data_IF_655300931979
#
_entry.id   IF_655300931979
#
_cell.length_a   1.000
_cell.length_b   1.000
_cell.length_c   1.000
_cell.angle_alpha   90.00
_cell.angle_beta   90.00
_cell.angle_gamma   90.00
#
_symmetry.space_group_name_H-M   'P 1'
#
loop_
_entity.id
_entity.type
_entity.pdbx_description
1 polymer ?
#
# COMPACT_ATOMS: atom_id res chain seq x y z
N UNK A 1 -7.01 17.68 -39.25
CA UNK A 1 -5.54 17.28 -39.82
C UNK A 1 -4.74 17.80 -39.10
N UNK A 2 -4.14 17.26 -37.83
CA UNK A 2 -3.08 16.80 -37.30
C UNK A 2 -2.42 17.82 -37.63
N UNK A 3 -0.91 18.81 -37.20
CA UNK A 3 -0.34 18.46 -35.62
C UNK A 3 -0.01 19.46 -34.98
N UNK A 4 0.21 19.39 -33.87
CA UNK A 4 1.08 20.35 -32.80
C UNK A 4 2.81 20.41 -33.08
N UNK A 5 3.20 21.51 -32.99
CA UNK A 5 4.50 21.27 -32.86
C UNK A 5 4.60 22.27 -31.80
N UNK A 6 5.10 21.86 -30.98
CA UNK A 6 5.84 22.08 -29.23
C UNK A 6 7.11 22.50 -29.88
N UNK A 7 7.24 24.00 -29.58
CA UNK A 7 8.61 24.72 -28.98
C UNK A 7 9.08 24.66 -27.31
N UNK A 8 9.42 23.27 -27.17
CA UNK A 8 9.79 23.16 -25.56
C UNK A 8 11.48 23.06 -25.81
N UNK A 9 11.99 24.14 -25.80
CA UNK A 9 12.86 23.74 -24.48
C UNK A 9 14.54 23.14 -24.78
N UNK A 10 14.92 23.21 -25.56
CA UNK A 10 16.88 22.25 -26.06
C UNK A 10 17.74 22.48 -24.23
N UNK A 11 16.88 23.48 -23.72
CA UNK A 11 17.93 23.76 -22.73
C UNK A 11 17.55 22.24 -21.27
N UNK A 12 16.25 21.53 -21.49
CA UNK A 12 15.88 20.31 -20.74
C UNK A 12 16.46 19.33 -21.42
N UNK A 13 16.87 19.28 -22.52
CA UNK A 13 17.32 17.50 -23.50
C UNK A 13 18.46 17.64 -23.20
N UNK A 14 19.33 18.69 -22.58
CA UNK A 14 20.66 18.50 -22.26
C UNK A 14 21.01 18.03 -20.62
N UNK A 15 20.05 18.32 -20.10
CA UNK A 15 20.06 18.22 -18.52
C UNK A 15 19.23 16.81 -18.33
N UNK A 16 18.27 15.85 -19.24
CA UNK A 16 17.71 14.97 -19.10
C UNK A 16 18.97 13.49 -19.78
N UNK A 17 19.79 14.34 -20.91
CA UNK A 17 20.53 13.15 -21.14
C UNK A 17 21.85 12.68 -20.71
N UNK A 18 22.40 14.01 -19.53
CA UNK A 18 22.90 13.67 -18.70
C UNK A 18 23.02 13.14 -17.40
N UNK A 19 21.54 13.32 -17.10
CA UNK A 19 20.75 12.33 -16.35
C UNK A 19 20.30 10.60 -15.87
N UNK A 20 19.92 10.93 -17.79
CA UNK A 20 20.45 8.85 -17.91
C UNK A 20 21.44 8.73 -18.28
N UNK A 21 22.87 9.49 -18.28
CA UNK A 21 23.83 8.78 -18.41
C UNK A 21 24.57 8.43 -16.94
N UNK A 22 24.40 8.87 -15.85
CA UNK A 22 25.26 9.10 -15.02
C UNK A 22 23.99 7.19 -14.30
N UNK A 23 22.91 7.50 -14.35
CA UNK A 23 22.24 6.07 -14.54
C UNK A 23 22.42 4.72 -14.75
N UNK A 24 22.98 4.76 -15.89
CA UNK A 24 23.95 3.69 -16.78
C UNK A 24 25.14 3.13 -16.35
N UNK A 25 26.02 4.07 -15.77
CA UNK A 25 26.85 3.55 -14.91
C UNK A 25 27.36 3.23 -13.50
N UNK A 26 26.28 3.19 -13.00
CA UNK A 26 25.79 2.81 -11.50
C UNK A 26 25.06 1.16 -11.61
N UNK A 27 24.53 0.62 -13.06
CA UNK A 27 23.90 -0.22 -13.22
C UNK A 27 25.08 -1.86 -13.63
N UNK A 28 26.54 -1.28 -14.39
CA UNK A 28 27.40 -1.83 -14.64
C UNK A 28 28.14 -2.41 -13.94
N UNK A 29 28.67 -1.77 -12.93
CA UNK A 29 29.36 -1.65 -11.27
C UNK A 29 28.72 -2.82 -10.45
N UNK A 30 27.02 -3.55 -10.50
CA UNK A 30 26.70 -4.29 -9.57
C UNK A 30 26.94 -5.24 -10.02
N UNK A 31 26.85 -5.45 -11.82
CA UNK A 31 26.33 -6.75 -12.44
C UNK A 31 27.85 -7.27 -13.00
N UNK A 32 29.19 -7.03 -12.56
CA UNK A 32 30.24 -7.16 -12.31
C UNK A 32 31.33 -7.99 -11.87
N UNK A 33 30.70 -9.07 -11.19
CA UNK A 33 31.74 -10.24 -10.47
C UNK A 33 30.98 -11.22 -10.25
N UNK A 34 30.84 -11.67 -11.54
CA UNK A 34 30.54 -13.38 -11.51
C UNK A 34 31.22 -13.54 -13.34
N UNK A 35 32.98 -14.19 -13.46
CA UNK A 35 33.45 -14.93 -14.36
C UNK A 35 33.90 -16.11 -13.53
N UNK A 36 33.68 -16.77 -13.70
CA UNK A 36 34.53 -18.12 -13.69
C UNK A 36 36.03 -18.79 -13.39
N UNK A 37 36.68 -20.08 -12.63
CA UNK A 37 36.88 -21.02 -13.09
C UNK A 37 37.23 -22.27 -12.19
N UNK A 38 36.38 -22.84 -11.81
CA UNK A 38 37.23 -24.51 -11.62
C UNK A 38 35.90 -25.01 -12.13
N UNK A 39 36.41 -26.00 -13.42
CA UNK A 39 35.36 -27.27 -13.35
C UNK A 39 36.54 -28.37 -12.50
N UNK A 40 35.66 -29.24 -11.47
CA UNK A 40 35.91 -30.34 -11.01
C UNK A 40 35.33 -31.48 -11.09
N UNK A 41 34.78 -31.77 -11.64
CA UNK A 41 33.51 -33.00 -12.22
C UNK A 41 33.99 -33.78 -10.52
N UNK A 42 32.83 -33.81 -9.70
CA UNK A 42 32.88 -35.25 -8.85
C UNK A 42 31.36 -34.93 -8.28
N UNK A 43 30.78 -36.04 -9.06
CA UNK A 43 30.06 -36.49 -7.86
C UNK A 43 28.29 -35.94 -7.63
N UNK A 44 27.40 -36.32 -7.96
CA UNK A 44 25.87 -36.07 -7.09
C UNK A 44 25.78 -35.77 -5.89
N UNK A 45 24.84 -34.70 -6.02
CA UNK A 45 24.44 -34.31 -4.49
C UNK A 45 23.20 -33.55 -5.41
N UNK A 46 21.76 -34.07 -5.81
CA UNK A 46 20.67 -33.22 -5.83
C UNK A 46 20.17 -32.91 -4.30
N UNK A 47 20.73 -31.77 -3.94
CA UNK A 47 19.71 -31.13 -2.50
C UNK A 47 20.33 -29.74 -2.30
N UNK A 48 20.59 -28.99 -3.08
CA UNK A 48 21.07 -27.72 -2.81
C UNK A 48 20.51 -26.61 -3.76
N UNK A 49 19.11 -26.29 -3.98
CA UNK A 49 18.63 -25.10 -4.46
C UNK A 49 17.67 -24.08 -3.59
N UNK A 50 17.32 -24.56 -2.22
CA UNK A 50 16.58 -23.85 -1.39
C UNK A 50 16.86 -23.04 -0.07
N UNK A 51 18.43 -22.59 0.04
CA UNK A 51 18.97 -21.76 1.00
C UNK A 51 19.19 -20.36 0.97
N UNK A 52 19.53 -19.93 -0.25
CA UNK A 52 19.66 -18.75 -0.60
C UNK A 52 18.63 -17.83 -0.73
N UNK A 53 16.95 -18.45 -1.01
CA UNK A 53 16.04 -17.58 -1.13
C UNK A 53 15.53 -17.22 0.36
N UNK A 54 15.86 -17.83 1.36
CA UNK A 54 15.39 -17.76 3.13
C UNK A 54 16.30 -16.15 3.53
N UNK A 55 16.85 -16.78 3.32
CA UNK A 55 18.22 -15.12 3.93
C UNK A 55 17.78 -13.64 3.49
N UNK A 56 17.61 -13.98 1.78
CA UNK A 56 17.51 -12.65 1.76
C UNK A 56 15.48 -12.10 2.34
N UNK A 57 14.56 -13.52 2.21
CA UNK A 57 13.47 -13.21 2.64
C UNK A 57 13.36 -12.83 3.91
N UNK A 58 13.93 -13.55 4.86
CA UNK A 58 14.16 -13.16 6.33
C UNK A 58 15.05 -11.65 6.75
N UNK A 59 15.84 -11.39 5.71
CA UNK A 59 16.40 -9.81 6.00
C UNK A 59 15.63 -9.21 5.72
N UNK A 60 14.24 -9.06 4.33
CA UNK A 60 13.15 -8.15 4.39
C UNK A 60 12.04 -8.68 5.61
N UNK A 61 11.29 -9.77 5.67
CA UNK A 61 10.55 -9.27 6.86
C UNK A 61 10.89 -9.01 8.18
N UNK A 62 12.43 -8.87 8.23
CA UNK A 62 12.39 -8.25 9.32
C UNK A 62 12.57 -6.42 8.99
N UNK A 63 13.04 -5.97 8.17
CA UNK A 63 12.63 -4.77 7.91
C UNK A 63 11.63 -4.27 8.03
N UNK A 64 10.85 -5.11 7.52
CA UNK A 64 8.90 -4.63 7.43
C UNK A 64 8.33 -5.02 8.61
N UNK A 65 8.74 -5.51 9.51
CA UNK A 65 8.61 -5.87 10.82
C UNK A 65 8.83 -4.56 11.62
N UNK A 66 10.05 -3.67 11.76
CA UNK A 66 10.69 -3.04 12.20
C UNK A 66 9.99 -1.66 11.22
N UNK A 67 9.62 -1.49 10.56
CA UNK A 67 8.75 -0.23 9.88
C UNK A 67 7.40 -0.67 10.28
N UNK A 68 6.58 -1.72 10.45
CA UNK A 68 5.66 -1.94 11.03
C UNK A 68 5.38 -1.48 12.93
N UNK A 69 6.12 -1.83 13.23
CA UNK A 69 6.30 -1.15 14.92
C UNK A 69 6.65 0.28 15.07
N UNK A 70 7.45 0.67 13.80
CA UNK A 70 7.41 1.92 14.11
C UNK A 70 6.41 2.50 13.88
N UNK A 71 5.50 2.26 12.78
CA UNK A 71 3.95 3.12 12.10
C UNK A 71 2.95 2.40 13.37
N UNK A 72 3.11 1.40 14.13
CA UNK A 72 2.44 1.02 15.63
C UNK A 72 2.95 2.26 16.87
N UNK A 73 4.25 2.49 16.83
CA UNK A 73 4.65 3.43 17.50
C UNK A 73 4.18 5.18 17.21
N UNK A 74 3.97 5.10 16.17
CA UNK A 74 3.58 6.68 15.86
C UNK A 74 2.05 6.70 15.48
N UNK A 75 1.47 5.62 15.84
CA UNK A 75 -0.71 5.58 15.97
C UNK A 75 -0.51 5.47 14.50
N UNK A 76 -0.40 5.00 13.85
CA UNK A 76 -0.25 4.87 12.20
C UNK A 76 -0.64 3.42 11.84
N UNK A 77 -1.79 2.90 12.18
CA UNK A 77 -2.53 1.59 12.35
C UNK A 77 -2.88 1.28 10.81
N UNK A 78 -4.24 1.42 10.62
CA UNK A 78 -4.86 2.01 8.96
C UNK A 78 -4.47 2.91 8.26
N UNK A 79 -3.89 3.84 8.62
CA UNK A 79 -4.16 4.98 7.81
C UNK A 79 -2.67 5.78 7.82
N UNK A 80 -1.79 6.78 7.48
CA UNK A 80 -1.87 6.93 5.99
C UNK A 80 -2.31 5.72 4.75
N UNK A 81 -2.72 4.88 3.77
CA UNK A 81 -2.12 4.40 2.91
C UNK A 81 -0.76 4.29 2.32
N UNK A 82 -0.30 3.02 2.32
CA UNK A 82 1.05 2.86 2.00
C UNK A 82 2.11 3.14 3.30
N UNK A 83 1.56 3.41 4.13
CA UNK A 83 2.69 4.00 5.34
C UNK A 83 1.74 3.51 6.49
N UNK A 84 1.10 2.64 6.97
CA UNK A 84 0.57 2.13 8.34
C UNK A 84 0.99 0.55 9.02
N UNK A 85 1.03 -0.14 9.96
CA UNK A 85 1.47 -0.71 10.49
C UNK A 85 0.44 -2.15 10.02
N UNK A 86 -0.98 -1.98 9.85
CA UNK A 86 -1.37 -3.30 8.92
C UNK A 86 -0.47 -3.60 7.64
N UNK A 87 -0.32 -2.73 6.46
CA UNK A 87 0.38 -2.94 5.96
C UNK A 87 1.17 -3.21 5.64
N UNK A 88 2.29 -3.02 5.94
CA UNK A 88 3.55 -3.60 6.60
C UNK A 88 3.34 -5.14 7.48
N UNK A 89 2.82 -5.27 8.35
CA UNK A 89 2.90 -6.52 9.14
C UNK A 89 2.08 -7.72 7.59
N UNK A 90 1.10 -7.31 7.10
CA UNK A 90 0.44 -7.84 6.25
C UNK A 90 1.77 -8.42 4.85
N UNK A 91 2.53 -7.78 4.74
CA UNK A 91 3.52 -7.47 3.93
C UNK A 91 4.40 -8.64 4.43
N UNK A 92 4.85 -9.06 5.91
CA UNK A 92 5.45 -9.36 6.38
C UNK A 92 4.70 -11.19 6.29
N UNK A 93 3.63 -11.23 6.20
CA UNK A 93 3.04 -12.09 5.83
C UNK A 93 2.48 -13.20 4.72
N UNK A 94 2.93 -11.88 3.67
CA UNK A 94 2.81 -12.70 2.21
C UNK A 94 4.40 -13.14 2.10
N UNK A 95 5.41 -12.69 3.07
CA UNK A 95 6.72 -13.42 3.05
C UNK A 95 6.99 -14.91 3.92
N UNK A 96 6.55 -14.83 5.01
CA UNK A 96 6.26 -15.34 6.02
C UNK A 96 4.84 -15.63 6.68
N UNK A 97 4.49 -16.62 5.79
CA UNK A 97 3.09 -16.62 6.20
C UNK A 97 2.32 -17.28 7.75
N UNK A 98 3.78 -17.89 8.38
CA UNK A 98 3.42 -18.21 9.72
C UNK A 98 4.51 -17.54 10.81
N UNK A 99 4.62 -16.56 9.98
CA UNK A 99 5.02 -15.42 11.09
C UNK A 99 4.31 -15.24 12.17
N UNK A 100 4.59 -15.78 13.41
CA UNK A 100 3.35 -15.78 14.75
C UNK A 100 3.77 -13.95 15.28
N UNK A 101 4.82 -13.29 14.93
CA UNK A 101 5.04 -11.60 15.82
C UNK A 101 3.49 -10.72 14.64
N UNK A 102 3.89 -11.33 13.44
CA UNK A 102 3.10 -10.41 12.63
C UNK A 102 1.47 -10.95 12.85
N UNK A 103 1.55 -12.25 13.14
CA UNK A 103 -0.18 -12.61 13.54
C UNK A 103 -0.77 -12.04 14.84
N UNK A 104 0.06 -11.82 15.78
CA UNK A 104 0.02 -11.31 17.09
C UNK A 104 -0.21 -10.06 17.09
N UNK A 105 0.50 -9.11 16.55
CA UNK A 105 0.44 -7.80 16.16
C UNK A 105 -0.99 -7.17 15.66
N UNK A 106 -1.12 -8.11 14.49
CA UNK A 106 -2.47 -7.60 13.80
C UNK A 106 -3.50 -7.65 14.55
N UNK A 107 -3.47 -9.19 15.23
CA UNK A 107 -4.74 -9.73 16.01
C UNK A 107 -4.94 -8.70 17.87
N UNK A 108 -3.72 -8.19 18.36
CA UNK A 108 -3.84 -7.04 19.24
C UNK A 108 -4.50 -5.51 18.83
N UNK A 109 -4.14 -5.53 17.80
CA UNK A 109 -4.39 -3.62 17.29
C UNK A 109 -5.70 -4.05 16.53
N UNK A 110 -6.11 -5.09 16.41
CA UNK A 110 -7.34 -5.09 15.53
C UNK A 110 -8.51 -4.15 16.20
N UNK A 111 -8.62 -4.24 17.29
CA UNK A 111 -9.68 -3.60 18.41
C UNK A 111 -9.48 -2.00 17.93
N UNK A 112 -8.41 -1.50 17.98
CA UNK A 112 -7.78 -0.31 18.31
C UNK A 112 -8.33 0.45 16.59
N UNK A 113 -7.45 -0.18 15.59
CA UNK A 113 -7.47 -0.24 14.37
C UNK A 113 -9.11 0.03 13.54
N UNK A 114 -10.07 -0.83 14.29
CA UNK A 114 -11.34 -0.82 14.20
C UNK A 114 -11.78 0.50 14.49
N UNK A 115 -11.55 0.81 16.03
CA UNK A 115 -11.98 2.00 16.13
C UNK A 115 -11.61 3.28 15.92
N UNK A 116 -10.38 3.45 14.83
CA UNK A 116 -9.88 4.50 14.16
C UNK A 116 -10.71 4.34 13.07
N UNK A 117 -11.09 3.53 12.15
CA UNK A 117 -12.17 3.20 11.01
C UNK A 117 -13.43 3.67 11.51
N UNK A 118 -13.71 3.30 12.80
CA UNK A 118 -15.00 4.46 13.34
C UNK A 118 -14.78 5.81 13.56
N UNK A 119 -13.58 6.49 13.86
CA UNK A 119 -13.86 7.51 13.52
C UNK A 119 -13.38 8.11 12.30
N UNK A 120 -12.93 7.61 11.43
CA UNK A 120 -12.80 7.71 10.05
C UNK A 120 -13.80 7.86 9.51
N UNK A 121 -14.94 6.68 9.71
CA UNK A 121 -16.53 7.29 9.49
C UNK A 121 -16.99 8.25 10.26
N UNK A 122 -17.30 8.67 11.27
CA UNK A 122 -17.73 9.69 11.67
C UNK A 122 -17.14 11.41 11.62
N UNK A 123 -15.88 11.21 11.09
CA UNK A 123 -15.32 12.40 10.29
C UNK A 123 -15.83 12.54 8.61
N UNK A 124 -16.79 11.58 8.12
CA UNK A 124 -17.24 11.72 6.75
C UNK A 124 -15.91 11.22 6.00
N UNK A 125 -14.88 10.76 6.41
CA UNK A 125 -14.16 10.46 5.44
C UNK A 125 -14.41 9.51 4.62
N UNK A 126 -15.71 9.08 4.00
CA UNK A 126 -16.06 7.72 3.52
C UNK A 126 -15.35 6.55 2.76
N UNK A 127 -14.24 7.55 2.34
CA UNK A 127 -13.55 6.76 1.00
C UNK A 127 -12.61 6.30 1.58
N UNK A 128 -11.79 7.21 2.35
CA UNK A 128 -10.79 6.52 3.44
C UNK A 128 -11.10 5.17 4.14
N UNK A 129 -12.12 5.52 5.04
CA UNK A 129 -13.36 4.15 5.75
C UNK A 129 -13.15 2.86 5.00
N UNK A 130 -13.41 3.01 3.74
CA UNK A 130 -13.63 1.94 2.89
C UNK A 130 -12.27 1.08 2.60
N UNK A 131 -11.30 2.11 2.36
CA UNK A 131 -10.43 1.51 2.47
C UNK A 131 -9.47 1.15 3.49
N UNK A 132 -9.39 1.24 4.69
CA UNK A 132 -9.16 1.05 6.03
C UNK A 132 -9.88 -0.19 6.08
N UNK A 133 -10.85 -0.24 6.31
CA UNK A 133 -12.18 -1.32 6.43
C UNK A 133 -11.48 -2.70 5.40
N UNK A 134 -11.50 -2.41 4.05
CA UNK A 134 -10.98 -3.22 3.13
C UNK A 134 -9.54 -3.85 3.77
N UNK A 135 -8.62 -3.15 4.10
CA UNK A 135 -7.47 -3.41 4.70
C UNK A 135 -7.30 -4.48 5.93
N UNK A 136 -8.32 -4.48 6.68
CA UNK A 136 -8.60 -4.99 7.91
C UNK A 136 -9.43 -6.10 7.25
N UNK A 137 -10.00 -6.79 5.99
CA UNK A 137 -10.82 -7.67 5.97
C UNK A 137 -9.32 -8.37 5.78
N UNK A 138 -8.49 -8.01 5.05
CA UNK A 138 -7.25 -8.61 4.36
C UNK A 138 -7.47 -9.70 5.61
N UNK A 139 -6.91 -9.27 6.54
CA UNK A 139 -6.37 -10.14 7.78
C UNK A 139 -7.59 -11.21 8.13
N UNK A 140 -8.59 -10.52 8.52
CA UNK A 140 -10.08 -11.25 9.08
C UNK A 140 -11.05 -10.96 8.46
N UNK A 141 -11.79 -11.40 7.34
CA UNK A 141 -12.84 -10.96 6.39
C UNK A 141 -13.95 -11.54 6.75
N UNK A 142 -13.62 -12.56 7.87
CA UNK A 142 -15.16 -13.04 8.77
C UNK A 142 -15.35 -12.12 9.86
N UNK A 143 -14.80 -11.25 10.35
CA UNK A 143 -14.83 -10.34 11.41
C UNK A 143 -16.64 -9.53 11.36
N UNK A 144 -17.35 -10.03 12.96
CA UNK A 144 -18.63 -9.40 12.42
C UNK A 144 -18.35 -7.72 12.94
N UNK A 145 -17.04 -7.02 13.60
CA UNK A 145 -17.26 -5.92 13.68
C UNK A 145 -16.55 -5.18 11.90
N UNK A 146 -16.37 -5.90 11.38
CA UNK A 146 -16.15 -5.25 10.39
C UNK A 146 -17.22 -5.35 9.44
N UNK A 147 -18.19 -6.38 9.51
CA UNK A 147 -19.86 -6.22 8.89
C UNK A 147 -20.49 -5.01 9.59
N UNK A 148 -20.08 -4.29 11.11
CA UNK A 148 -20.75 -3.55 11.47
C UNK A 148 -20.34 -2.76 11.16
N UNK A 149 -18.59 -2.37 11.10
CA UNK A 149 -18.33 -1.15 10.28
C UNK A 149 -18.69 -0.76 8.55
N UNK A 150 -18.70 -1.95 8.10
CA UNK A 150 -19.52 -1.92 6.55
C UNK A 150 -20.77 -1.32 6.68
N UNK A 151 -22.02 -1.54 7.51
CA UNK A 151 -22.78 -1.30 7.61
C UNK A 151 -23.02 0.33 7.80
N UNK A 152 -22.35 0.57 8.83
CA UNK A 152 -22.21 2.04 9.21
C UNK A 152 -21.94 2.87 8.33
N UNK A 153 -20.61 2.74 7.60
CA UNK A 153 -20.28 3.23 6.12
C UNK A 153 -20.98 3.34 5.33
N UNK A 154 -21.87 2.11 4.78
CA UNK A 154 -23.30 2.51 4.01
C UNK A 154 -24.19 3.19 4.29
N UNK A 155 -24.95 3.34 5.25
CA UNK A 155 -25.86 4.39 6.11
C UNK A 155 -25.33 5.78 5.84
N UNK A 156 -24.22 6.07 6.00
CA UNK A 156 -22.91 7.38 5.75
C UNK A 156 -23.06 7.89 4.42
N UNK A 157 -22.77 6.68 3.74
CA UNK A 157 -22.50 6.97 2.63
C UNK A 157 -24.24 7.71 1.66
N UNK A 158 -25.23 6.79 1.93
CA UNK A 158 -26.56 6.68 1.34
C UNK A 158 -27.28 8.49 1.99
N UNK A 159 -26.81 8.80 3.70
CA UNK A 159 -27.00 10.09 4.11
C UNK A 159 -26.54 11.42 3.09
N UNK A 160 -25.08 10.92 2.85
CA UNK A 160 -24.71 12.03 2.42
C UNK A 160 -25.33 12.43 0.68
N UNK A 161 -25.43 11.01 0.08
CA UNK A 161 -25.88 11.33 -1.19
C UNK A 161 -27.09 11.99 -1.52
N UNK A 162 -28.71 11.61 -0.36
CA UNK A 162 -29.47 12.44 -0.61
C UNK A 162 -29.00 13.74 -0.23
N UNK A 163 -28.34 14.32 0.80
CA UNK A 163 -27.74 15.58 1.14
C UNK A 163 -27.72 16.29 -0.05
N UNK A 164 -26.73 15.62 -1.44
CA UNK A 164 -26.20 16.28 -2.30
C UNK A 164 -27.64 16.16 -3.34
N UNK A 165 -28.28 15.44 -3.37
CA UNK A 165 -29.14 15.34 -4.15
C UNK A 165 -30.40 16.70 -3.89
N UNK A 166 -30.72 16.56 -2.59
CA UNK A 166 -31.80 17.58 -2.07
C UNK A 166 -31.16 19.37 -2.08
N UNK A 167 -29.58 19.51 -2.00
CA UNK A 167 -29.07 20.52 -2.64
C UNK A 167 -28.61 20.91 -4.39
N UNK A 168 -29.01 19.93 -4.63
CA UNK A 168 -28.83 20.15 -6.41
C UNK A 168 -30.27 20.57 -6.95
N UNK A 169 -31.56 19.80 -6.04
CA UNK A 169 -32.55 20.23 -6.72
C UNK A 169 -33.23 22.01 -6.09
N UNK A 170 -32.96 22.21 -4.51
CA UNK A 170 -32.91 23.40 -3.93
C UNK A 170 -32.43 24.60 -5.46
N UNK A 171 -31.31 24.07 -6.27
CA UNK A 171 -29.93 25.12 -6.76
C UNK A 171 -31.30 25.35 -7.98
N UNK A 172 -31.44 24.14 -8.38
CA UNK A 172 -32.58 24.27 -10.09
C UNK A 172 -33.64 24.98 -9.37
N UNK A 173 -34.61 24.79 -8.72
CA UNK A 173 -35.69 25.53 -8.16
C UNK A 173 -35.32 26.88 -8.05
N UNK A 174 -34.08 27.29 -7.20
CA UNK A 174 -33.97 28.69 -7.01
C UNK A 174 -33.93 29.61 -8.42
N UNK A 175 -33.26 28.51 -9.36
CA UNK A 175 -32.53 29.19 -10.75
C UNK A 175 -34.18 29.26 -11.65
N UNK A 176 -35.00 28.13 -11.56
CA UNK A 176 -35.98 28.44 -12.69
C UNK A 176 -37.24 29.63 -11.54
N UNK A 177 -36.58 29.76 -10.50
CA UNK A 177 -37.89 31.06 -9.96
C UNK A 177 -37.31 32.84 -10.11
N UNK A 178 -36.01 32.62 -10.43
CA UNK A 178 -35.09 33.94 -10.86
C UNK A 178 -35.01 34.12 -12.26
N UNK A 179 -35.39 33.50 -13.44
CA UNK A 179 -35.72 33.70 -14.66
C UNK A 179 -37.19 33.94 -15.23
#
# INVERSE_FOLDING_TARGET
MSRFLSAVSYRYALVLVSLLVLVAAAAIFWHGQVANTTIDDTALSAGEVNEASTDDAQSGSAILLGLARDAMRDGRLVAPAGSNAFEFYLSVLQLEPENGTAHEALRESFVRASEEIERTINRKDLEEARREIDLLREFDSNNFTLALLGGKLSAARNIMTKQHEAEAERIRQARAAGS
#
